data_IF_543875867031
#
_entry.id   IF_543875867031
#
_cell.length_a   1.000
_cell.length_b   1.000
_cell.length_c   1.000
_cell.angle_alpha   90.00
_cell.angle_beta   90.00
_cell.angle_gamma   90.00
#
_symmetry.space_group_name_H-M   'P 1'
#
loop_
_entity.id
_entity.type
_entity.pdbx_description
1 polymer ?
#
# COMPACT_ATOMS: atom_id res chain seq x y z
N UNK A 1 19.00 8.37 14.91
CA UNK A 1 17.80 7.41 14.25
C UNK A 1 16.33 7.72 14.40
N UNK A 2 15.85 8.51 13.25
CA UNK A 2 14.92 8.94 13.57
C UNK A 2 14.48 8.98 12.05
N UNK A 3 13.70 8.64 11.93
CA UNK A 3 12.45 8.54 10.39
C UNK A 3 11.23 8.40 10.79
N UNK A 4 10.52 9.63 10.84
CA UNK A 4 9.30 9.80 10.34
C UNK A 4 8.83 8.98 9.57
N UNK A 5 7.78 7.92 9.68
CA UNK A 5 7.21 7.72 8.68
C UNK A 5 6.41 8.26 8.10
N UNK A 6 6.45 8.54 6.67
CA UNK A 6 5.16 9.44 6.04
C UNK A 6 3.64 8.29 6.51
N UNK A 7 3.05 9.37 6.97
CA UNK A 7 1.53 8.84 7.08
C UNK A 7 0.65 9.51 5.91
N UNK A 8 0.40 8.51 4.89
CA UNK A 8 -1.05 9.03 3.73
C UNK A 8 -2.32 8.92 4.60
N UNK A 9 -2.84 10.15 5.03
CA UNK A 9 -4.11 9.56 5.17
C UNK A 9 -5.46 9.72 4.41
N UNK A 10 -5.86 8.25 4.19
CA UNK A 10 -6.62 8.33 3.57
C UNK A 10 -7.90 8.64 3.77
N UNK A 11 -9.21 8.68 2.97
CA UNK A 11 -10.19 8.04 3.46
C UNK A 11 -10.91 7.33 3.98
N UNK A 12 -12.07 7.25 4.78
CA UNK A 12 -12.45 6.25 5.90
C UNK A 12 -12.78 5.59 4.77
N UNK A 13 -13.03 4.54 5.13
CA UNK A 13 -13.58 2.77 4.61
C UNK A 13 -14.88 2.65 5.16
N UNK A 14 -15.66 1.76 4.61
CA UNK A 14 -16.76 1.09 5.32
C UNK A 14 -16.44 -0.12 5.86
N UNK A 15 -16.75 -0.55 6.96
CA UNK A 15 -16.60 -2.17 7.54
C UNK A 15 -17.07 -2.91 6.91
N UNK A 16 -16.43 -4.53 7.32
CA UNK A 16 -16.96 -5.71 6.37
C UNK A 16 -17.64 -5.72 5.11
N UNK A 17 -16.57 -4.79 4.37
CA UNK A 17 -16.98 -4.75 2.77
C UNK A 17 -15.25 -5.06 2.06
N UNK A 18 -14.73 -5.63 1.14
CA UNK A 18 -13.84 -5.79 0.27
C UNK A 18 -13.44 -4.72 -0.21
N UNK A 19 -12.20 -3.87 0.09
CA UNK A 19 -11.73 -2.88 -0.55
C UNK A 19 -10.26 -3.01 -1.51
N UNK A 20 -10.27 -2.71 -2.49
CA UNK A 20 -8.83 -2.68 -3.61
C UNK A 20 -8.03 -1.62 -3.01
N UNK A 21 -7.02 -2.19 -2.71
CA UNK A 21 -5.50 -1.32 -2.06
C UNK A 21 -4.88 -1.54 -2.92
N UNK A 22 -4.34 -0.28 -3.06
CA UNK A 22 -2.92 -0.46 -4.22
C UNK A 22 -1.80 0.39 -3.71
N UNK A 23 -0.60 0.53 -3.57
CA UNK A 23 0.31 1.43 -2.85
C UNK A 23 1.47 1.26 -3.96
N UNK A 24 2.01 2.64 -4.51
CA UNK A 24 3.24 2.50 -5.30
C UNK A 24 4.76 3.66 -4.92
N UNK A 25 5.26 3.37 -5.31
CA UNK A 25 6.38 4.51 -4.59
C UNK A 25 7.22 4.61 -6.10
N UNK A 26 7.66 5.48 -6.82
CA UNK A 26 8.89 5.60 -8.09
C UNK A 26 10.28 6.29 -7.55
N UNK A 27 11.17 6.37 -8.34
CA UNK A 27 12.81 6.41 -7.93
C UNK A 27 12.77 8.31 -7.75
N UNK A 28 11.77 8.94 -7.69
CA UNK A 28 11.35 10.82 -7.29
C UNK A 28 10.68 10.84 -6.15
N UNK A 29 10.70 9.45 -5.18
CA UNK A 29 10.41 9.41 -4.10
C UNK A 29 8.93 9.41 -4.08
N UNK A 30 7.70 9.97 -5.18
CA UNK A 30 6.57 10.09 -4.91
C UNK A 30 6.20 8.23 -4.68
N UNK A 31 4.93 8.92 -3.48
CA UNK A 31 4.23 7.51 -2.91
C UNK A 31 2.66 7.83 -3.23
N UNK A 32 2.29 7.00 -3.84
CA UNK A 32 0.74 6.95 -4.32
C UNK A 32 -0.12 5.69 -3.57
N UNK A 33 -1.36 6.18 -3.10
CA UNK A 33 -2.51 5.29 -2.82
C UNK A 33 -3.52 5.23 -3.46
N UNK A 34 -4.05 4.17 -4.10
CA UNK A 34 -5.14 4.04 -4.63
C UNK A 34 -6.33 3.29 -3.79
N UNK A 35 -7.34 3.60 -3.76
CA UNK A 35 -8.74 3.06 -2.38
C UNK A 35 -9.40 2.58 -4.08
N UNK A 36 -10.37 1.66 -4.01
CA UNK A 36 -11.00 1.03 -4.95
C UNK A 36 -10.63 1.39 -6.36
N UNK A 37 -9.63 1.66 -6.90
CA UNK A 37 -9.29 1.60 -8.48
C UNK A 37 -9.09 3.07 -8.38
N UNK A 38 -9.26 3.76 -7.34
CA UNK A 38 -9.42 5.65 -7.62
C UNK A 38 -7.99 6.05 -6.59
N UNK A 39 -6.73 7.55 -7.14
CA UNK A 39 -6.55 7.86 -6.12
C UNK A 39 -6.96 8.44 -5.17
N UNK A 40 -6.45 7.68 -3.82
CA UNK A 40 -6.65 8.38 -2.56
C UNK A 40 -5.62 9.27 -2.04
N UNK A 41 -4.80 9.54 -1.98
CA UNK A 41 -3.49 10.44 -1.80
C UNK A 41 -2.29 10.12 -2.22
N UNK A 42 -1.25 11.23 -2.51
CA UNK A 42 -0.12 10.58 -3.06
C UNK A 42 0.91 12.01 -1.86
N UNK A 43 1.83 12.13 -1.58
CA UNK A 43 3.05 12.76 -1.38
C UNK A 43 4.19 13.11 -2.42
N UNK A 44 4.94 14.12 -2.80
CA UNK A 44 5.97 14.51 -3.28
C UNK A 44 7.16 15.38 -2.87
N UNK A 45 8.36 15.52 -2.25
CA UNK A 45 9.15 14.17 -2.48
C UNK A 45 8.60 13.50 -0.89
N UNK A 46 8.24 12.32 -0.85
CA UNK A 46 7.67 11.71 0.46
C UNK A 46 8.82 11.18 1.31
N UNK A 47 8.77 11.41 2.54
CA UNK A 47 10.00 10.84 3.57
C UNK A 47 9.68 9.22 3.66
N UNK A 48 10.07 8.57 2.71
CA UNK A 48 9.79 7.05 2.06
C UNK A 48 11.05 6.52 2.04
N UNK A 49 12.27 6.72 2.84
CA UNK A 49 13.28 5.49 3.37
C UNK A 49 12.94 4.14 3.33
N UNK A 50 13.32 3.37 2.56
CA UNK A 50 13.11 1.74 3.17
C UNK A 50 14.38 1.37 3.25
N UNK A 51 14.62 1.16 4.58
CA UNK A 51 15.98 0.32 5.01
C UNK A 51 16.26 -0.96 4.69
N UNK A 52 17.14 -1.41 4.99
CA UNK A 52 17.41 -2.93 5.19
C UNK A 52 17.37 -2.97 6.63
N UNK A 53 16.12 -4.48 6.99
CA UNK A 53 15.63 -4.81 7.85
C UNK A 53 15.94 -6.09 8.05
N UNK A 54 16.57 -6.71 9.21
CA UNK A 54 16.77 -7.97 9.73
C UNK A 54 15.31 -8.57 10.71
N UNK A 55 14.36 -7.51 10.56
CA UNK A 55 13.25 -8.15 11.23
C UNK A 55 12.18 -9.18 10.22
N UNK A 56 11.07 -9.63 10.67
CA UNK A 56 10.22 -11.03 9.89
C UNK A 56 9.47 -9.11 9.20
N UNK A 57 9.40 -10.30 7.83
CA UNK A 57 8.12 -9.15 7.05
C UNK A 57 6.67 -9.85 7.54
N UNK A 58 6.24 -9.07 7.82
CA UNK A 58 4.54 -8.87 8.72
C UNK A 58 3.74 -8.75 7.68
N UNK A 59 2.06 -9.13 7.77
CA UNK A 59 1.34 -8.92 7.10
C UNK A 59 0.36 -8.77 8.53
N UNK A 60 -0.75 -7.58 7.99
CA UNK A 60 -1.87 -7.66 8.68
C UNK A 60 -1.34 -7.02 10.34
N UNK A 61 -0.42 -6.57 10.80
CA UNK A 61 0.34 -5.90 11.92
C UNK A 61 0.92 -4.69 11.68
N UNK A 62 0.90 -3.55 12.64
CA UNK A 62 1.73 -2.58 12.80
C UNK A 62 2.13 -2.69 14.25
N UNK A 63 3.15 -2.39 14.57
CA UNK A 63 4.53 -2.09 15.59
C UNK A 63 3.49 -2.51 16.99
N UNK A 64 3.97 -3.33 17.77
CA UNK A 64 3.57 -3.81 18.92
C UNK A 64 2.14 -4.75 19.23
N UNK A 65 0.98 -4.24 18.96
CA UNK A 65 -0.34 -4.63 19.60
C UNK A 65 -1.30 -3.86 18.47
N UNK A 66 -0.92 -3.49 17.51
CA UNK A 66 -1.80 -2.96 16.16
C UNK A 66 -1.65 -4.06 15.58
N UNK A 67 -2.70 -4.70 15.52
CA UNK A 67 -3.57 -5.90 14.39
C UNK A 67 -4.13 -5.70 13.17
N UNK A 68 -4.38 -6.11 12.36
CA UNK A 68 -5.05 -6.08 11.58
C UNK A 68 -6.41 -7.27 12.29
N UNK A 69 -7.55 -6.50 12.67
CA UNK A 69 -8.70 -7.46 12.40
C UNK A 69 -9.67 -7.59 11.36
N UNK A 70 -9.47 -7.90 10.65
CA UNK A 70 -10.46 -8.20 9.04
C UNK A 70 -9.34 -9.38 8.46
N UNK A 71 -10.01 -9.14 7.25
CA UNK A 71 -9.87 -10.42 5.93
C UNK A 71 -8.57 -9.11 4.89
N UNK A 72 -7.72 -10.59 4.44
CA UNK A 72 -7.12 -9.86 3.56
C UNK A 72 -6.72 -11.04 2.71
N UNK A 73 -6.93 -10.88 1.23
CA UNK A 73 -6.80 -11.71 -0.07
C UNK A 73 -5.87 -10.78 -0.83
N UNK A 74 -4.86 -11.42 -1.76
CA UNK A 74 -4.65 -11.53 -3.33
C UNK A 74 -3.11 -9.89 -2.94
N UNK A 75 -2.93 -10.63 -1.91
CA UNK A 75 -1.53 -9.59 -1.25
C UNK A 75 -0.11 -9.93 -2.50
N UNK A 76 0.27 -8.57 -3.07
CA UNK A 76 1.15 -9.14 -3.62
C UNK A 76 1.88 -7.67 -3.78
N UNK A 77 3.15 -8.09 -3.83
CA UNK A 77 4.44 -7.16 -3.64
C UNK A 77 5.59 -7.40 -5.03
N UNK A 78 5.92 -6.26 -5.25
CA UNK A 78 6.97 -6.20 -6.57
C UNK A 78 8.24 -5.30 -5.61
N UNK A 79 9.00 -5.35 -6.02
CA UNK A 79 10.44 -4.68 -5.88
C UNK A 79 11.29 -4.56 -6.88
N UNK A 80 11.60 -3.23 -7.54
CA UNK A 80 12.37 -2.80 -8.49
C UNK A 80 11.68 -2.14 -9.88
N UNK A 81 10.69 -2.23 -9.62
CA UNK A 81 9.42 -1.38 -10.32
C UNK A 81 8.44 -0.79 -10.13
N UNK A 82 8.21 0.42 -10.45
CA UNK A 82 6.58 0.96 -10.11
C UNK A 82 5.72 0.56 -10.71
N UNK A 83 4.75 -0.41 -10.43
CA UNK A 83 3.66 -1.10 -11.31
C UNK A 83 2.27 -0.12 -11.19
N UNK A 84 2.44 1.42 -10.68
CA UNK A 84 1.63 2.56 -10.89
C UNK A 84 2.35 3.39 -10.93
N UNK A 85 2.73 3.82 -11.88
CA UNK A 85 3.29 5.29 -12.40
C UNK A 85 2.80 6.39 -12.94
N UNK A 86 0.93 6.88 -12.39
CA UNK A 86 0.63 7.85 -13.01
C UNK A 86 -0.76 8.29 -11.39
N UNK A 87 -1.28 9.12 -11.75
CA UNK A 87 -1.69 9.87 -11.24
C UNK A 87 -3.16 9.57 -11.23
N UNK A 88 -3.61 9.10 -12.38
CA UNK A 88 -4.77 8.76 -12.30
C UNK A 88 -5.33 7.27 -11.83
N UNK A 89 -6.59 7.02 -12.41
CA UNK A 89 -7.33 5.70 -11.79
C UNK A 89 -6.33 4.53 -11.93
N UNK A 90 -6.62 3.23 -11.50
CA UNK A 90 -6.56 2.15 -11.91
C UNK A 90 -7.30 1.01 -11.65
N UNK A 91 -7.10 -0.04 -12.78
CA UNK A 91 -7.94 -0.64 -13.06
C UNK A 91 -8.05 -2.10 -11.62
N UNK A 92 -9.51 -2.00 -11.09
CA UNK A 92 -9.59 -3.28 -9.90
C UNK A 92 -9.64 -4.53 -10.65
N UNK A 93 -9.00 -5.35 -10.23
CA UNK A 93 -8.79 -6.96 -10.55
C UNK A 93 -10.72 -7.44 -10.23
N UNK A 94 -11.45 -7.60 -10.85
CA UNK A 94 -12.16 -8.27 -11.42
C UNK A 94 -12.80 -10.01 -10.98
N UNK A 95 -11.60 -11.05 -11.32
CA UNK A 95 -11.38 -11.76 -11.24
C UNK A 95 -10.08 -12.10 -9.53
N UNK A 96 -10.28 -13.38 -9.31
CA UNK A 96 -9.58 -13.78 -8.42
C UNK A 96 -8.54 -14.60 -9.66
N UNK A 97 -6.57 -14.01 -8.71
CA UNK A 97 -5.98 -14.66 -9.70
C UNK A 97 -6.00 -16.59 -9.93
N UNK A 98 -5.16 -16.97 -10.35
CA UNK A 98 -5.89 -17.68 -10.90
C UNK A 98 -4.56 -18.78 -9.89
N UNK A 99 -5.14 -19.65 -8.93
CA UNK A 99 -4.68 -20.87 -8.21
C UNK A 99 -3.82 -21.84 -8.78
N UNK A 100 -2.57 -21.95 -9.16
CA UNK A 100 -2.39 -23.08 -9.70
C UNK A 100 -2.85 -24.30 -8.96
#
# INVERSE_FOLDING_TARGET
NGSTATVLTSASMSLDAWHYIAVSKNSAGKIRLWRDGTLDVSDTPANSAMFNSTGAFEIGRNFATANLNGWMDEIRITKGVCRYDTDSSIAVPTAAFPRS
#
